data_IF_020200260587
#
_entry.id   IF_020200260587
#
_cell.length_a   1.000
_cell.length_b   1.000
_cell.length_c   1.000
_cell.angle_alpha   90.00
_cell.angle_beta   90.00
_cell.angle_gamma   90.00
#
_symmetry.space_group_name_H-M   'P 1'
#
loop_
_entity.id
_entity.type
_entity.pdbx_description
1 polymer ?
#
# COMPACT_ATOMS: atom_id res chain seq x y z
N UNK A 1 33.82 -1.53 -8.50
CA UNK A 1 33.01 -2.00 -9.58
C UNK A 1 34.14 -1.56 -10.87
N UNK A 2 34.41 -2.67 -11.15
CA UNK A 2 35.62 -3.18 -12.10
C UNK A 2 35.52 -4.97 -11.99
N UNK A 3 34.48 -5.63 -12.57
CA UNK A 3 35.03 -5.67 -13.72
C UNK A 3 33.40 -6.51 -14.63
N UNK A 4 32.84 -5.22 -15.23
CA UNK A 4 32.24 -5.71 -16.40
C UNK A 4 32.21 -5.00 -17.95
N UNK A 5 33.02 -3.95 -17.73
CA UNK A 5 33.31 -2.92 -18.71
C UNK A 5 34.79 -3.50 -19.58
N UNK A 6 34.68 -4.78 -19.27
CA UNK A 6 35.80 -5.85 -20.25
C UNK A 6 35.53 -6.32 -21.10
N UNK A 7 34.37 -7.31 -21.51
CA UNK A 7 33.63 -7.98 -22.14
C UNK A 7 32.98 -6.99 -23.26
N UNK A 8 32.17 -6.18 -23.00
CA UNK A 8 31.35 -5.31 -24.20
C UNK A 8 32.28 -4.57 -25.00
N UNK A 9 33.85 -4.31 -24.58
CA UNK A 9 34.24 -3.17 -25.79
C UNK A 9 35.30 -4.20 -26.78
N UNK A 10 35.12 -5.62 -26.50
CA UNK A 10 35.78 -6.26 -27.89
C UNK A 10 34.96 -6.44 -28.28
N UNK A 11 33.66 -7.04 -27.92
CA UNK A 11 32.54 -7.11 -29.34
C UNK A 11 32.21 -5.89 -30.30
N UNK A 12 32.43 -4.74 -29.61
CA UNK A 12 31.52 -3.24 -30.44
C UNK A 12 33.23 -2.67 -31.02
N UNK A 13 34.53 -3.24 -30.89
CA UNK A 13 35.38 -2.93 -31.50
C UNK A 13 35.90 -3.59 -32.86
N UNK A 14 35.42 -4.78 -33.22
CA UNK A 14 35.64 -5.94 -33.93
C UNK A 14 34.35 -5.68 -35.18
N UNK A 15 33.08 -4.96 -34.87
CA UNK A 15 32.15 -4.62 -35.72
C UNK A 15 32.21 -3.34 -35.62
N UNK A 16 33.23 -2.38 -35.46
CA UNK A 16 33.13 -0.80 -35.57
C UNK A 16 34.12 -0.66 -36.97
N UNK A 17 34.65 -1.77 -37.67
CA UNK A 17 35.45 -1.40 -38.41
C UNK A 17 34.56 -1.27 -39.90
N UNK A 18 33.64 -1.91 -40.05
CA UNK A 18 32.99 -2.02 -41.37
C UNK A 18 32.03 -0.92 -41.99
N UNK A 19 31.66 -0.36 -40.81
CA UNK A 19 30.12 0.46 -41.07
C UNK A 19 30.34 1.49 -40.16
N UNK A 20 31.04 3.18 -40.89
CA UNK A 20 30.74 4.07 -40.18
C UNK A 20 29.82 4.34 -39.99
N UNK A 21 28.50 3.99 -40.53
CA UNK A 21 27.01 4.77 -39.95
C UNK A 21 26.64 3.91 -38.60
N UNK A 22 27.39 2.55 -38.00
CA UNK A 22 26.82 2.18 -36.88
C UNK A 22 27.77 2.59 -35.75
N UNK A 23 28.72 3.37 -35.79
CA UNK A 23 29.48 3.99 -34.88
C UNK A 23 29.01 5.55 -34.57
N UNK A 24 28.63 6.25 -35.56
CA UNK A 24 27.69 7.24 -35.59
C UNK A 24 26.60 7.33 -34.71
N UNK A 25 25.73 6.26 -34.82
CA UNK A 25 25.26 5.55 -34.41
C UNK A 25 25.20 5.48 -32.64
N UNK A 26 25.98 4.80 -32.32
CA UNK A 26 26.22 4.39 -31.13
C UNK A 26 27.16 5.60 -30.37
N UNK A 27 27.53 6.79 -31.23
CA UNK A 27 28.29 8.15 -30.74
C UNK A 27 26.95 8.50 -30.41
N UNK A 28 25.97 8.74 -31.03
CA UNK A 28 24.65 9.80 -30.70
C UNK A 28 24.15 9.32 -29.54
N UNK A 29 23.89 7.96 -29.47
CA UNK A 29 23.41 7.23 -28.33
C UNK A 29 24.21 7.45 -27.08
N UNK A 30 25.42 7.18 -26.83
CA UNK A 30 26.05 8.02 -25.94
C UNK A 30 26.06 9.19 -25.41
N UNK A 31 25.95 10.29 -26.64
CA UNK A 31 26.05 11.71 -26.54
C UNK A 31 24.57 11.78 -25.38
N UNK A 32 23.32 10.95 -26.31
CA UNK A 32 21.90 11.40 -25.50
C UNK A 32 22.57 11.29 -24.17
N UNK A 33 22.61 9.62 -23.53
CA UNK A 33 22.54 9.39 -22.49
C UNK A 33 23.30 10.11 -21.41
N UNK A 34 24.55 10.73 -21.97
CA UNK A 34 24.98 11.67 -21.21
C UNK A 34 24.86 13.53 -20.95
N UNK A 35 23.90 13.75 -22.31
CA UNK A 35 22.90 15.19 -22.13
C UNK A 35 22.01 14.55 -21.22
N UNK A 36 21.41 13.53 -20.80
CA UNK A 36 20.00 12.86 -20.25
C UNK A 36 20.73 12.97 -18.72
N UNK A 37 22.01 12.50 -18.28
CA UNK A 37 22.32 12.42 -17.44
C UNK A 37 23.06 13.72 -16.83
N UNK A 38 23.66 14.91 -17.87
CA UNK A 38 23.94 16.09 -17.35
C UNK A 38 22.77 16.86 -17.01
N UNK A 39 21.38 16.48 -17.70
CA UNK A 39 20.39 16.79 -17.23
C UNK A 39 19.57 17.20 -15.94
N UNK A 40 19.66 15.57 -15.65
CA UNK A 40 19.28 15.26 -14.67
C UNK A 40 20.38 15.76 -13.13
N UNK A 41 21.79 15.55 -13.53
CA UNK A 41 22.59 16.61 -12.77
C UNK A 41 22.61 17.56 -12.25
N UNK A 42 21.77 18.72 -13.00
CA UNK A 42 21.56 20.21 -13.31
C UNK A 42 20.35 20.52 -12.73
N UNK A 43 19.59 19.62 -12.81
CA UNK A 43 17.98 19.61 -11.77
C UNK A 43 18.45 18.77 -10.51
N UNK A 44 19.05 18.28 -10.00
CA UNK A 44 19.62 17.71 -8.84
C UNK A 44 19.91 19.24 -7.93
N UNK A 45 21.48 19.93 -8.66
CA UNK A 45 21.78 20.86 -8.03
C UNK A 45 20.75 21.85 -7.74
N UNK A 46 20.18 22.17 -9.00
CA UNK A 46 19.15 23.58 -8.62
C UNK A 46 18.14 22.74 -7.87
N UNK A 47 17.89 22.10 -7.43
CA UNK A 47 17.13 20.97 -6.17
C UNK A 47 16.91 21.11 -4.83
N UNK A 48 18.82 20.88 -4.65
CA UNK A 48 19.53 21.23 -3.30
C UNK A 48 19.55 22.43 -3.05
N UNK A 49 19.73 23.89 -4.04
CA UNK A 49 19.56 25.16 -3.49
C UNK A 49 17.90 25.48 -2.82
N UNK A 50 16.91 25.23 -3.81
CA UNK A 50 15.62 25.79 -3.76
C UNK A 50 14.93 25.44 -2.91
N UNK A 51 15.19 23.40 -2.47
CA UNK A 51 14.35 22.89 -1.24
C UNK A 51 15.45 23.47 0.23
N UNK A 52 16.54 23.66 0.12
CA UNK A 52 17.19 23.99 1.54
C UNK A 52 16.57 25.87 1.62
N UNK A 53 16.44 26.26 0.83
CA UNK A 53 15.73 28.00 1.06
C UNK A 53 14.07 28.03 1.65
N UNK A 54 13.34 26.97 1.54
CA UNK A 54 12.02 26.40 1.83
C UNK A 54 12.37 25.90 2.74
N UNK A 55 12.97 24.91 3.23
CA UNK A 55 13.00 24.41 4.51
C UNK A 55 13.61 25.39 5.84
N UNK A 56 14.88 26.28 5.56
CA UNK A 56 15.34 27.62 6.29
C UNK A 56 14.18 28.17 6.63
N UNK A 57 13.38 28.36 5.73
CA UNK A 57 12.19 29.69 6.34
C UNK A 57 11.09 28.57 6.76
N UNK A 58 10.44 27.55 6.36
CA UNK A 58 9.83 26.95 7.51
C UNK A 58 10.49 27.00 8.92
N UNK A 59 11.62 26.67 8.84
CA UNK A 59 12.37 26.60 10.50
C UNK A 59 12.19 27.65 10.87
N UNK A 60 12.71 29.00 10.03
CA UNK A 60 12.66 30.01 10.70
C UNK A 60 11.31 30.36 11.25
N UNK A 61 10.29 30.06 10.44
CA UNK A 61 8.57 30.42 11.00
C UNK A 61 8.01 29.82 11.69
N UNK A 62 8.50 28.17 11.95
CA UNK A 62 8.21 27.33 13.24
C UNK A 62 8.65 28.15 14.38
N UNK A 63 10.56 28.81 14.58
CA UNK A 63 10.55 29.07 15.36
C UNK A 63 10.42 30.34 16.00
N UNK A 64 9.54 30.81 14.72
CA UNK A 64 8.72 32.73 15.28
C UNK A 64 7.33 31.74 16.03
N UNK A 65 6.53 30.61 15.51
CA UNK A 65 5.82 30.34 16.48
C UNK A 65 5.49 29.78 17.78
N UNK A 66 6.80 29.54 18.06
CA UNK A 66 7.46 28.58 19.00
C UNK A 66 8.06 29.49 20.36
N UNK A 67 8.25 30.53 19.83
CA UNK A 67 7.84 31.74 20.72
C UNK A 67 7.07 31.93 21.57
N UNK A 68 7.13 31.98 23.51
CA UNK A 68 6.28 32.12 24.57
C UNK A 68 4.87 32.83 24.02
N UNK A 69 3.83 32.46 23.89
CA UNK A 69 2.97 33.87 23.97
C UNK A 69 3.17 35.10 23.96
N UNK A 70 3.44 36.30 23.15
CA UNK A 70 3.45 37.42 22.99
C UNK A 70 2.36 38.02 23.41
N UNK A 71 1.69 38.52 24.86
CA UNK A 71 0.67 38.43 25.34
C UNK A 71 -0.28 39.94 24.39
N UNK A 72 -1.30 39.36 23.87
CA UNK A 72 -2.18 39.99 22.54
C UNK A 72 -3.05 38.54 21.73
N UNK A 73 -4.06 37.98 22.40
CA UNK A 73 -4.55 37.19 21.58
C UNK A 73 -5.81 37.65 20.36
N UNK A 74 -5.01 38.64 19.55
CA UNK A 74 -5.92 39.16 19.02
C UNK A 74 -6.04 38.11 17.38
N UNK A 75 -6.45 38.70 16.20
CA UNK A 75 -7.19 38.44 15.07
C UNK A 75 -5.86 37.58 14.08
N UNK A 76 -4.63 38.47 14.48
CA UNK A 76 -3.15 37.95 14.25
C UNK A 76 -2.96 36.76 14.12
N UNK A 77 -3.88 35.61 14.95
CA UNK A 77 -3.34 34.06 15.32
C UNK A 77 -4.19 33.33 14.16
N UNK A 78 -4.84 33.92 13.79
CA UNK A 78 -5.80 33.05 12.85
C UNK A 78 -5.42 33.43 11.64
N UNK A 79 -4.86 34.72 11.48
CA UNK A 79 -4.37 35.02 9.68
C UNK A 79 -2.46 34.59 10.08
N UNK A 80 -2.34 34.07 11.16
CA UNK A 80 -0.71 33.20 10.52
C UNK A 80 -0.94 32.07 11.10
N UNK A 81 -1.68 31.33 11.27
CA UNK A 81 -2.07 30.02 11.54
C UNK A 81 -2.53 29.75 9.79
N UNK A 82 -3.54 30.21 9.25
CA UNK A 82 -3.68 30.41 7.98
C UNK A 82 -2.85 30.55 6.88
N UNK A 83 -1.87 31.06 7.05
CA UNK A 83 -0.81 31.37 6.05
C UNK A 83 0.33 30.57 6.68
N UNK A 84 0.54 29.92 7.56
CA UNK A 84 1.55 28.71 7.77
C UNK A 84 0.61 27.51 7.28
N UNK A 85 -0.32 27.18 7.31
CA UNK A 85 -1.23 26.16 6.62
C UNK A 85 -0.86 25.87 4.77
N UNK A 86 -1.37 27.40 4.23
CA UNK A 86 -1.14 27.83 2.63
C UNK A 86 0.12 27.88 2.29
N UNK A 87 1.53 28.12 3.38
CA UNK A 87 2.53 27.93 2.96
C UNK A 87 3.18 26.14 3.20
N UNK A 88 2.18 25.53 4.17
CA UNK A 88 2.65 24.10 3.99
C UNK A 88 2.07 23.53 3.37
N UNK A 89 0.94 23.73 2.87
CA UNK A 89 -0.19 23.30 1.57
C UNK A 89 0.86 23.72 0.49
N UNK A 90 1.24 24.61 -0.19
CA UNK A 90 2.39 25.13 -1.27
C UNK A 90 4.16 23.86 -1.47
N UNK A 91 4.62 24.24 0.02
CA UNK A 91 5.55 23.26 0.05
C UNK A 91 5.55 21.90 -0.39
N UNK A 92 4.46 20.82 0.64
CA UNK A 92 3.89 19.76 0.28
C UNK A 92 3.69 19.66 -1.18
N UNK A 93 2.57 20.62 -1.78
CA UNK A 93 2.33 20.37 -3.27
C UNK A 93 3.76 20.42 -3.90
N UNK A 94 4.49 21.29 -3.61
CA UNK A 94 6.15 21.85 -4.72
C UNK A 94 6.94 20.09 -4.30
N UNK A 95 6.62 19.48 -3.20
CA UNK A 95 7.38 18.04 -3.13
C UNK A 95 7.01 17.34 -3.69
N UNK A 96 5.82 17.31 -3.63
CA UNK A 96 4.76 16.52 -4.36
C UNK A 96 4.85 16.57 -6.29
N UNK A 97 4.70 17.58 -6.78
CA UNK A 97 4.97 17.32 -7.96
C UNK A 97 6.50 17.53 -8.31
N UNK A 98 7.66 17.39 -7.54
CA UNK A 98 9.02 17.08 -7.32
C UNK A 98 9.06 15.14 -7.80
N UNK A 99 8.50 14.96 -6.03
CA UNK A 99 8.09 13.08 -5.99
C UNK A 99 7.88 12.17 -7.41
N UNK A 100 6.43 13.35 -7.63
CA UNK A 100 5.88 12.80 -8.89
C UNK A 100 6.60 12.50 -10.28
N UNK A 101 6.95 13.83 -10.85
CA UNK A 101 8.32 14.26 -11.66
C UNK A 101 9.27 13.44 -11.91
N UNK A 102 9.66 12.93 -9.92
CA UNK A 102 11.04 11.51 -10.47
C UNK A 102 10.46 10.10 -10.76
N UNK A 103 9.23 10.04 -9.98
CA UNK A 103 8.77 8.75 -10.40
C UNK A 103 8.72 8.65 -11.35
N UNK A 104 7.33 9.56 -12.06
CA UNK A 104 7.39 8.95 -13.32
C UNK A 104 8.67 8.86 -14.08
N UNK A 105 9.75 9.96 -14.27
CA UNK A 105 11.11 9.39 -14.95
C UNK A 105 11.58 7.74 -14.45
N UNK A 106 11.35 7.71 -13.33
CA UNK A 106 11.30 5.93 -12.52
C UNK A 106 10.63 5.26 -13.44
N UNK A 107 9.29 5.16 -13.68
CA UNK A 107 8.19 4.64 -14.62
C UNK A 107 8.65 4.62 -16.11
N UNK A 108 9.01 5.62 -16.67
CA UNK A 108 10.12 5.29 -18.02
C UNK A 108 11.46 4.84 -17.87
N UNK A 109 11.72 4.30 -16.99
CA UNK A 109 12.99 3.77 -17.06
C UNK A 109 12.83 2.60 -16.29
N UNK A 110 12.99 1.47 -16.56
CA UNK A 110 12.60 0.33 -16.11
C UNK A 110 13.68 -0.65 -15.66
N UNK A 111 14.56 -0.04 -15.73
CA UNK A 111 16.10 -0.85 -14.67
C UNK A 111 16.46 0.61 -13.49
N UNK A 112 15.76 0.98 -12.86
CA UNK A 112 16.20 1.98 -11.76
C UNK A 112 16.35 1.32 -10.19
N UNK A 113 16.46 0.05 -10.02
CA UNK A 113 16.10 -0.80 -8.83
C UNK A 113 17.54 -0.58 -8.06
N UNK A 114 18.34 0.21 -8.10
CA UNK A 114 19.50 0.61 -7.58
C UNK A 114 19.64 2.00 -7.31
N UNK A 115 18.69 3.13 -6.94
CA UNK A 115 19.13 4.48 -7.46
C UNK A 115 18.75 5.09 -6.03
N UNK A 116 20.02 5.01 -5.15
CA UNK A 116 20.33 5.63 -3.56
C UNK A 116 19.02 6.87 -3.61
N UNK A 117 18.93 7.60 -4.39
CA UNK A 117 18.70 8.76 -4.18
C UNK A 117 16.95 8.74 -4.44
N UNK A 118 16.44 7.82 -4.46
CA UNK A 118 14.89 7.04 -4.49
C UNK A 118 14.50 7.26 -3.03
N UNK A 119 15.40 6.18 -2.14
CA UNK A 119 15.64 6.19 -0.77
C UNK A 119 15.73 7.20 0.21
N UNK A 120 16.66 7.99 -0.46
CA UNK A 120 16.78 9.18 0.17
C UNK A 120 15.61 10.44 -0.04
N UNK A 121 14.76 10.32 -1.12
CA UNK A 121 13.67 11.28 -1.32
C UNK A 121 12.23 10.80 -0.37
N UNK A 122 12.43 8.66 -0.58
CA UNK A 122 11.45 8.53 0.59
C UNK A 122 11.34 9.06 2.24
N UNK A 123 13.05 8.96 2.50
CA UNK A 123 12.98 9.27 3.81
C UNK A 123 12.95 11.17 4.02
N UNK A 124 12.78 11.81 2.96
CA UNK A 124 12.59 13.29 3.32
C UNK A 124 11.12 13.22 3.31
N UNK A 125 10.54 12.58 2.52
CA UNK A 125 8.86 12.53 2.68
C UNK A 125 8.34 12.04 3.68
N UNK A 126 8.70 11.24 4.29
CA UNK A 126 8.73 10.27 5.68
C UNK A 126 9.00 10.92 6.74
N UNK A 127 9.91 12.03 6.88
CA UNK A 127 10.48 12.94 7.84
C UNK A 127 9.36 13.85 7.90
N UNK A 128 8.75 14.36 7.07
CA UNK A 128 7.73 15.48 6.84
C UNK A 128 7.01 15.16 7.37
N UNK A 129 6.00 13.86 7.03
CA UNK A 129 4.81 13.44 7.37
C UNK A 129 5.01 13.37 9.03
N UNK A 130 6.00 12.56 9.57
CA UNK A 130 5.78 12.41 11.06
C UNK A 130 5.93 13.91 12.21
N UNK A 131 6.15 14.93 11.16
CA UNK A 131 6.27 16.13 11.44
C UNK A 131 5.07 17.12 11.64
N UNK A 132 4.08 16.70 10.50
CA UNK A 132 2.87 17.05 10.02
C UNK A 132 1.91 16.23 11.30
N UNK A 133 2.28 15.67 11.91
CA UNK A 133 1.20 14.29 13.03
C UNK A 133 -0.29 15.51 13.53
N UNK A 134 0.26 16.43 13.99
CA UNK A 134 -0.78 17.26 14.69
C UNK A 134 -2.20 17.76 13.97
N UNK A 135 -1.33 18.03 12.36
CA UNK A 135 -2.28 18.87 11.82
C UNK A 135 -2.87 17.72 10.88
N UNK A 136 -2.17 16.64 10.40
CA UNK A 136 -3.36 15.55 9.97
C UNK A 136 -4.10 14.77 10.79
N UNK A 137 -3.90 14.79 12.32
CA UNK A 137 -5.14 14.40 13.54
C UNK A 137 -6.18 15.21 13.24
N UNK A 138 -6.21 17.26 13.40
CA UNK A 138 -6.86 18.16 12.75
C UNK A 138 -7.25 17.77 12.02
N UNK A 139 -7.18 17.31 10.83
CA UNK A 139 -7.91 17.09 9.77
C UNK A 139 -8.68 15.94 9.28
N UNK A 140 -8.06 14.57 10.22
CA UNK A 140 -8.56 13.88 10.45
C UNK A 140 -10.35 14.00 10.97
N UNK A 141 -10.08 14.53 11.95
CA UNK A 141 -11.62 15.21 13.06
C UNK A 141 -12.26 15.85 12.73
N UNK A 142 -11.43 16.70 11.50
CA UNK A 142 -12.73 17.76 10.73
C UNK A 142 -13.21 16.91 9.24
N UNK A 143 -12.96 16.19 9.01
CA UNK A 143 -13.22 14.94 7.77
C UNK A 143 -14.56 14.26 8.30
N UNK A 144 -14.29 13.60 9.47
CA UNK A 144 -15.77 13.00 10.03
C UNK A 144 -15.96 11.73 8.65
N UNK A 145 -15.33 11.06 8.31
CA UNK A 145 -15.44 10.03 7.90
C UNK A 145 -16.42 10.10 5.87
N UNK A 146 -16.87 11.45 6.18
CA UNK A 146 -17.57 12.42 4.69
C UNK A 146 -17.07 11.67 3.53
N UNK A 147 -15.46 11.60 3.31
CA UNK A 147 -14.43 11.42 2.41
C UNK A 147 -13.62 10.70 2.59
N UNK A 148 -12.86 10.27 1.08
CA UNK A 148 -11.79 9.54 1.62
C UNK A 148 -10.58 10.34 1.73
N UNK A 149 -9.92 10.65 3.01
CA UNK A 149 -8.66 11.37 3.36
C UNK A 149 -7.38 11.76 2.52
N UNK A 150 -7.13 11.66 1.61
CA UNK A 150 -5.56 12.01 1.10
C UNK A 150 -4.92 13.27 1.84
N UNK A 151 -4.48 12.20 3.17
CA UNK A 151 -2.79 13.17 4.11
C UNK A 151 -1.80 13.49 3.02
N UNK A 152 -1.44 12.97 2.08
CA UNK A 152 -0.08 13.25 0.92
C UNK A 152 -0.67 14.77 0.73
N UNK A 153 -2.28 15.24 0.27
CA UNK A 153 -2.34 16.57 -0.16
C UNK A 153 -3.12 17.46 0.81
N UNK A 154 -3.54 16.74 2.29
CA UNK A 154 -4.37 17.29 3.35
C UNK A 154 -5.88 18.18 2.23
N UNK A 155 -6.37 17.14 1.59
CA UNK A 155 -7.69 17.41 1.00
C UNK A 155 -8.20 16.17 1.32
N UNK A 156 -9.60 16.26 0.75
CA UNK A 156 -10.40 15.30 1.08
C UNK A 156 -11.75 15.19 -0.03
N UNK A 157 -11.30 15.14 -1.08
CA UNK A 157 -12.15 15.73 -2.66
C UNK A 157 -12.80 14.39 -3.44
N UNK A 158 -12.50 13.37 -3.06
CA UNK A 158 -13.35 11.74 -3.51
C UNK A 158 -13.92 11.16 -2.37
N UNK A 159 -15.09 10.78 -2.48
CA UNK A 159 -16.14 9.72 -1.63
C UNK A 159 -14.64 8.67 -1.95
N UNK A 160 -15.14 7.72 -0.48
CA UNK A 160 -14.65 6.57 -0.20
C UNK A 160 -15.73 5.79 -1.21
N UNK A 161 -15.29 4.37 -1.76
CA UNK A 161 -15.64 2.98 -2.69
C UNK A 161 -16.54 2.69 -1.75
N UNK A 162 -17.59 2.69 -2.89
CA UNK A 162 -19.06 2.23 -2.30
C UNK A 162 -18.97 1.22 -0.72
N UNK A 163 -17.89 -0.01 -0.78
CA UNK A 163 -17.87 -0.68 -0.48
C UNK A 163 -17.88 -0.61 1.00
N UNK A 164 -17.12 0.59 1.50
CA UNK A 164 -16.82 1.03 3.26
C UNK A 164 -18.28 1.39 3.35
N UNK A 165 -19.64 1.99 2.40
CA UNK A 165 -20.48 2.31 3.26
C UNK A 165 -21.27 1.52 4.00
N UNK A 166 -20.93 -0.40 3.27
CA UNK A 166 -21.53 -1.07 4.37
C UNK A 166 -20.73 -1.37 5.55
N UNK A 167 -19.91 -1.42 5.66
CA UNK A 167 -19.29 -1.24 7.21
C UNK A 167 -18.62 0.09 7.80
N UNK A 168 -19.70 0.89 8.46
CA UNK A 168 -19.33 1.97 9.23
C UNK A 168 -18.46 1.72 10.06
N UNK A 169 -17.30 2.43 10.87
CA UNK A 169 -16.36 1.99 11.15
C UNK A 169 -17.19 1.89 13.29
N UNK A 170 -16.60 1.04 13.79
CA UNK A 170 -16.64 0.69 14.74
C UNK A 170 -16.22 2.41 15.86
N UNK A 171 -16.66 2.72 16.74
CA UNK A 171 -16.05 3.50 18.18
C UNK A 171 -15.87 2.95 19.50
N UNK A 172 -15.43 3.60 19.95
CA UNK A 172 -14.81 3.60 21.48
C UNK A 172 -13.64 3.42 21.63
N UNK A 173 -13.06 2.88 22.78
CA UNK A 173 -11.42 2.99 22.83
C UNK A 173 -11.35 1.29 22.92
N UNK A 174 -9.73 1.90 22.19
CA UNK A 174 -9.15 0.33 22.28
C UNK A 174 -8.94 -0.46 24.29
N UNK A 175 -9.07 -1.41 24.42
CA UNK A 175 -8.63 -1.80 25.40
C UNK A 175 -6.74 -1.51 25.61
N UNK A 176 -6.73 -1.62 26.64
CA UNK A 176 -5.47 -1.67 27.01
C UNK A 176 -3.98 -2.31 26.37
N UNK A 177 -3.16 -2.05 26.10
CA UNK A 177 -2.41 -2.62 25.43
C UNK A 177 -2.70 -2.99 23.57
N UNK A 178 -3.42 -2.58 23.23
CA UNK A 178 -4.11 -3.07 22.29
C UNK A 178 -4.32 -1.79 21.40
N UNK A 179 -4.21 -2.06 19.84
CA UNK A 179 -5.17 -1.65 18.65
C UNK A 179 -5.95 -2.05 18.22
N UNK A 180 -7.15 -1.55 17.33
CA UNK A 180 -8.48 -1.70 17.20
C UNK A 180 -8.71 -0.62 15.48
N UNK A 181 -8.53 -1.12 14.97
CA UNK A 181 -9.36 -0.55 13.09
C UNK A 181 -10.66 -0.50 13.23
N UNK A 182 -10.74 0.33 12.29
CA UNK A 182 -12.30 0.61 11.94
C UNK A 182 -13.56 -0.12 11.63
N UNK A 183 -12.71 -1.75 11.48
CA UNK A 183 -13.93 -2.92 11.41
C UNK A 183 -14.45 -3.52 12.83
N UNK A 184 -13.15 -3.12 13.54
CA UNK A 184 -12.85 -3.37 15.17
C UNK A 184 -12.25 -4.57 15.12
N UNK A 185 -11.23 -5.25 14.35
CA UNK A 185 -10.13 -6.34 14.57
C UNK A 185 -9.36 -5.44 15.40
N UNK A 186 -9.34 -6.29 16.41
CA UNK A 186 -8.31 -5.98 17.21
C UNK A 186 -6.93 -6.75 17.87
N UNK A 187 -5.49 -6.36 17.31
CA UNK A 187 -4.33 -6.53 17.51
C UNK A 187 -3.91 -5.91 18.82
N UNK A 188 -2.40 -6.59 19.18
CA UNK A 188 -1.65 -6.53 20.26
C UNK A 188 -0.76 -4.54 19.64
N UNK A 189 -0.41 -3.79 20.41
CA UNK A 189 0.05 -3.05 20.66
C UNK A 189 1.64 -3.52 19.93
N UNK A 190 2.21 -4.53 20.09
CA UNK A 190 3.00 -5.11 19.77
C UNK A 190 3.31 -5.93 18.31
N UNK A 191 1.95 -6.34 18.12
CA UNK A 191 1.95 -6.73 16.58
C UNK A 191 1.77 -5.60 15.78
N UNK A 192 0.89 -4.72 15.65
CA UNK A 192 0.19 -3.41 15.17
C UNK A 192 1.48 -2.31 15.45
N UNK A 193 2.30 -1.96 16.45
CA UNK A 193 2.84 -0.96 16.11
C UNK A 193 4.20 -1.27 17.00
N UNK A 194 4.95 -2.30 16.74
CA UNK A 194 6.05 -2.90 17.48
C UNK A 194 7.17 -2.18 16.66
N UNK A 195 7.11 -1.43 15.59
CA UNK A 195 7.90 -0.41 15.08
C UNK A 195 7.86 0.51 15.35
N UNK A 196 6.82 1.40 15.98
CA UNK A 196 6.93 2.60 16.83
C UNK A 196 7.91 2.84 17.88
N UNK A 197 7.95 1.43 18.65
CA UNK A 197 8.54 1.14 19.76
C UNK A 197 9.67 1.17 19.37
N UNK A 198 10.27 0.86 18.32
CA UNK A 198 11.77 0.64 18.29
C UNK A 198 12.47 2.02 17.49
N UNK A 199 11.37 2.91 17.25
CA UNK A 199 11.52 3.80 15.90
C UNK A 199 11.48 3.52 14.68
N UNK A 200 11.56 2.64 14.05
CA UNK A 200 11.50 1.87 12.95
C UNK A 200 10.37 2.30 11.82
N UNK A 201 10.72 3.44 10.74
CA UNK A 201 10.03 3.93 9.96
C UNK A 201 8.80 2.85 9.03
N UNK A 202 8.79 1.82 9.15
CA UNK A 202 7.24 1.13 8.93
C UNK A 202 6.08 1.83 9.11
N UNK A 203 5.83 2.57 10.16
CA UNK A 203 4.40 3.41 9.99
C UNK A 203 4.26 4.56 8.98
N UNK A 204 5.40 4.68 7.82
CA UNK A 204 5.40 5.55 6.68
C UNK A 204 4.82 4.82 5.60
N UNK A 205 4.85 3.11 5.49
CA UNK A 205 3.96 2.77 4.06
C UNK A 205 3.02 2.50 4.24
N UNK A 206 2.19 2.48 5.23
CA UNK A 206 1.04 2.25 5.80
C UNK A 206 0.31 3.72 6.51
N UNK A 207 0.34 4.43 6.50
CA UNK A 207 -0.03 5.76 7.42
C UNK A 207 -1.64 5.36 8.41
N UNK A 208 -2.02 4.73 7.23
CA UNK A 208 -3.23 4.20 8.32
C UNK A 208 -3.05 3.48 9.20
N UNK A 209 -2.54 2.21 8.81
CA UNK A 209 -1.97 1.49 9.70
C UNK A 209 -1.82 1.82 11.17
N UNK A 210 -0.88 3.06 10.74
CA UNK A 210 0.00 4.29 12.16
C UNK A 210 -0.97 5.08 12.88
N UNK A 211 -2.23 5.37 11.71
CA UNK A 211 -3.23 6.31 12.96
C UNK A 211 -3.68 5.96 13.81
N UNK A 212 -4.08 4.17 13.96
CA UNK A 212 -4.76 3.08 14.54
C UNK A 212 -3.68 3.07 15.73
N UNK A 213 -2.39 3.38 15.65
CA UNK A 213 -1.33 3.12 16.82
C UNK A 213 -1.59 4.57 17.57
N UNK A 214 -1.62 5.56 16.76
CA UNK A 214 -2.07 7.09 17.58
C UNK A 214 -3.10 7.31 18.36
N UNK A 215 -4.72 6.19 17.56
CA UNK A 215 -5.95 6.34 18.20
C UNK A 215 -5.32 5.79 19.74
N UNK A 216 -4.51 4.70 19.72
CA UNK A 216 -4.66 3.67 20.93
C UNK A 216 -3.59 4.72 21.73
N UNK A 217 -2.80 5.54 21.77
CA UNK A 217 -1.71 6.41 22.48
C UNK A 217 -3.15 7.00 22.95
N UNK A 218 -3.34 8.00 21.94
CA UNK A 218 -4.29 9.28 22.67
C UNK A 218 -5.31 9.21 23.23
N UNK A 219 -5.82 7.85 23.04
CA UNK A 219 -7.47 7.41 24.24
C UNK A 219 -8.60 8.26 23.24
N UNK A 220 -8.22 8.82 22.07
CA UNK A 220 -9.26 9.78 21.11
C UNK A 220 -10.51 8.74 20.53
N UNK A 221 -11.36 8.54 20.64
CA UNK A 221 -12.54 7.74 19.80
C UNK A 221 -12.98 7.81 18.57
N UNK A 222 -12.40 8.69 17.80
CA UNK A 222 -12.53 8.59 16.32
C UNK A 222 -12.07 7.38 15.53
N UNK A 223 -12.90 6.41 15.40
CA UNK A 223 -12.29 5.48 14.54
C UNK A 223 -13.03 6.33 12.59
N UNK A 224 -11.73 6.65 11.75
CA UNK A 224 -12.54 6.64 10.53
C UNK A 224 -12.12 5.20 9.77
N UNK A 225 -13.06 5.54 8.36
CA UNK A 225 -13.00 4.51 7.30
C UNK A 225 -11.34 4.59 6.83
N UNK A 226 -10.06 3.93 6.25
CA UNK A 226 -8.90 4.01 5.90
C UNK A 226 -8.62 5.38 5.35
N UNK A 227 -7.66 5.61 4.70
CA UNK A 227 -6.45 6.26 4.65
C UNK A 227 -6.60 5.94 2.59
N UNK A 228 -6.31 7.02 2.07
CA UNK A 228 -6.05 6.89 0.77
C UNK A 228 -4.60 6.48 0.80
N UNK A 229 -3.65 5.01 1.01
CA UNK A 229 -2.85 4.82 1.27
C UNK A 229 -2.31 3.54 0.29
N UNK A 230 -1.44 2.73 0.61
CA UNK A 230 -1.33 1.54 -0.15
C UNK A 230 -2.00 0.84 0.34
N UNK A 231 -2.59 0.25 1.54
CA UNK A 231 -3.36 -0.54 2.20
C UNK A 231 -5.10 -0.62 1.83
N UNK A 232 -5.32 0.87 1.14
CA UNK A 232 -6.56 1.15 0.81
C UNK A 232 -7.28 0.02 -0.28
N UNK A 233 -6.79 0.10 -0.95
CA UNK A 233 -7.26 -0.96 -1.91
C UNK A 233 -6.76 -2.55 -1.69
N UNK A 234 -6.36 -3.42 -0.74
CA UNK A 234 -6.60 -4.08 0.05
C UNK A 234 -7.70 -4.55 1.20
N UNK A 235 -7.84 -3.34 1.59
CA UNK A 235 -8.78 -2.86 2.63
C UNK A 235 -10.34 -3.21 1.44
N UNK A 236 -9.96 -2.45 0.44
CA UNK A 236 -11.86 -2.48 -0.46
C UNK A 236 -11.49 -3.90 -0.96
N UNK A 237 -10.73 -4.32 -1.34
CA UNK A 237 -11.21 -6.33 -1.71
C UNK A 237 -11.13 -7.12 -0.98
N UNK A 238 -10.89 -6.88 0.14
CA UNK A 238 -11.52 -7.96 1.67
C UNK A 238 -13.19 -7.49 1.71
N UNK A 239 -13.39 -6.02 1.70
CA UNK A 239 -14.71 -5.63 2.27
C UNK A 239 -15.40 -6.34 1.04
N UNK A 240 -14.99 -6.24 -0.41
CA UNK A 240 -16.09 -6.67 -1.16
C UNK A 240 -16.08 -8.21 -1.25
N UNK A 241 -14.94 -9.26 -1.07
CA UNK A 241 -15.14 -9.97 -0.79
C UNK A 241 -15.84 -10.81 -0.25
N UNK A 242 -15.64 -10.15 0.99
CA UNK A 242 -16.92 -10.41 2.57
C UNK A 242 -18.43 -9.96 1.89
N UNK A 243 -18.61 -9.05 1.14
CA UNK A 243 -19.92 -8.71 0.64
C UNK A 243 -20.41 -9.40 -0.27
N UNK A 244 -19.60 -9.65 -1.00
CA UNK A 244 -20.20 -10.74 -2.29
C UNK A 244 -20.24 -12.00 -1.27
N UNK A 245 -19.73 -12.39 -0.78
CA UNK A 245 -19.85 -13.97 -0.29
C UNK A 245 -21.02 -13.69 0.56
N UNK A 246 -21.36 -12.41 1.23
CA UNK A 246 -22.58 -12.59 2.33
C UNK A 246 -24.01 -12.40 1.48
N UNK A 247 -23.83 -11.86 -0.13
CA UNK A 247 -25.48 -11.92 -0.61
C UNK A 247 -25.59 -13.09 -1.19
N UNK A 248 -24.59 -13.93 -1.32
CA UNK A 248 -24.72 -15.77 -1.95
C UNK A 248 -25.25 -16.47 -0.87
N UNK A 249 -26.23 -17.03 -1.47
CA UNK A 249 -27.33 -17.64 -0.52
C UNK A 249 -26.54 -19.07 -0.10
N UNK A 250 -26.42 -20.02 0.72
CA UNK A 250 -25.56 -21.03 1.06
C UNK A 250 -24.44 -20.86 0.94
N UNK A 251 -23.43 -20.08 0.41
CA UNK A 251 -22.09 -20.16 0.71
C UNK A 251 -21.48 -19.64 1.53
N UNK A 252 -20.65 -20.00 2.06
CA UNK A 252 -19.49 -19.46 3.65
C UNK A 252 -18.29 -18.21 2.35
N UNK A 253 -17.81 -17.50 3.18
CA UNK A 253 -16.37 -16.76 2.58
C UNK A 253 -15.57 -18.25 2.93
N UNK A 254 -14.82 -17.66 1.60
CA UNK A 254 -13.55 -18.75 1.72
C UNK A 254 -11.87 -17.88 1.26
N UNK A 255 -11.36 -17.31 2.02
CA UNK A 255 -10.03 -16.69 1.71
C UNK A 255 -8.75 -17.08 2.16
N UNK A 256 -7.89 -17.00 0.87
CA UNK A 256 -6.60 -17.55 1.28
C UNK A 256 -5.59 -15.99 1.57
N UNK A 257 -4.59 -16.42 2.46
CA UNK A 257 -3.54 -15.10 2.42
C UNK A 257 -2.22 -15.78 2.19
N UNK A 258 -1.63 -15.54 1.75
CA UNK A 258 -0.31 -16.00 0.67
C UNK A 258 0.62 -14.95 1.26
N UNK A 259 1.83 -15.54 2.24
CA UNK A 259 2.33 -14.25 3.22
C UNK A 259 1.66 -13.61 4.04
N UNK A 260 0.72 -14.22 5.47
CA UNK A 260 -0.32 -13.56 6.57
C UNK A 260 0.52 -13.06 7.20
N UNK A 261 2.01 -12.50 7.33
CA UNK A 261 2.85 -11.90 8.43
C UNK A 261 2.12 -13.33 9.75
N UNK A 262 2.71 -12.67 10.64
CA UNK A 262 2.79 -12.65 12.21
C UNK A 262 1.01 -13.31 12.88
N UNK A 263 0.34 -12.59 12.28
CA UNK A 263 -1.08 -12.53 12.68
C UNK A 263 -2.64 -12.32 11.31
N UNK A 264 -1.60 -12.79 10.06
CA UNK A 264 -2.77 -12.84 9.33
C UNK A 264 -3.72 -11.87 9.49
N UNK A 265 -3.46 -10.89 9.29
CA UNK A 265 -3.96 -9.62 9.83
C UNK A 265 -5.18 -9.34 8.28
N UNK A 266 -5.12 -9.86 6.86
CA UNK A 266 -6.16 -9.92 5.84
C UNK A 266 -7.27 -10.61 5.85
N UNK A 267 -6.91 -12.34 6.06
CA UNK A 267 -7.48 -13.13 6.52
C UNK A 267 -8.67 -13.07 7.32
N UNK A 268 -8.68 -12.31 8.87
CA UNK A 268 -9.34 -12.07 9.79
C UNK A 268 -10.12 -10.96 9.83
N UNK A 269 -9.27 -9.91 8.82
CA UNK A 269 -10.59 -8.67 9.08
C UNK A 269 -11.28 -9.17 7.71
N UNK A 270 -10.88 -9.89 6.64
CA UNK A 270 -12.46 -10.50 5.73
C UNK A 270 -13.08 -11.37 6.58
N UNK A 271 -12.71 -12.24 7.16
CA UNK A 271 -13.63 -12.99 8.07
C UNK A 271 -14.63 -12.22 9.00
N UNK A 272 -14.18 -11.07 10.13
CA UNK A 272 -14.88 -10.18 10.39
C UNK A 272 -15.89 -9.16 10.02
N UNK A 273 -15.41 -8.90 8.52
CA UNK A 273 -16.10 -8.33 7.85
C UNK A 273 -17.52 -9.24 7.26
N UNK A 274 -17.26 -10.26 6.68
CA UNK A 274 -18.14 -11.44 6.53
C UNK A 274 -19.20 -11.53 7.35
N UNK A 275 -18.80 -12.00 8.72
CA UNK A 275 -19.22 -12.40 10.20
C UNK A 275 -20.03 -10.74 10.37
N UNK A 276 -19.74 -9.68 10.14
CA UNK A 276 -20.69 -8.68 10.31
C UNK A 276 -21.83 -8.47 9.70
N UNK A 277 -21.72 -8.74 8.52
CA UNK A 277 -23.18 -8.60 7.54
C UNK A 277 -23.51 -9.73 7.65
N UNK A 278 -23.28 -10.94 8.16
CA UNK A 278 -24.07 -12.10 8.62
C UNK A 278 -24.53 -12.43 10.17
N UNK A 279 -24.86 -11.46 10.30
CA UNK A 279 -25.09 -11.35 12.30
C UNK A 279 -26.70 -11.85 12.37
N UNK A 280 -27.52 -12.28 11.67
CA UNK A 280 -28.93 -12.48 11.90
C UNK A 280 -28.83 -13.99 10.90
N UNK A 281 -28.07 -14.52 10.20
CA UNK A 281 -28.51 -15.38 9.46
C UNK A 281 -27.98 -16.68 10.70
N UNK A 282 -27.69 -17.03 11.61
CA UNK A 282 -27.67 -18.19 12.78
C UNK A 282 -26.23 -18.88 12.31
N UNK A 283 -26.28 -20.16 12.81
CA UNK A 283 -25.36 -21.00 13.13
C UNK A 283 -24.79 -21.65 11.38
N UNK A 284 -25.29 -21.38 10.55
CA UNK A 284 -25.39 -21.73 9.45
C UNK A 284 -24.40 -21.39 8.40
N UNK A 285 -23.78 -20.12 8.20
CA UNK A 285 -22.29 -19.32 8.11
C UNK A 285 -21.36 -19.50 8.82
N UNK A 286 -20.42 -20.27 7.40
CA UNK A 286 -19.49 -20.67 8.21
C UNK A 286 -17.95 -19.50 7.03
N UNK A 287 -16.77 -19.65 7.86
CA UNK A 287 -15.80 -18.55 6.71
C UNK A 287 -14.66 -20.06 6.84
N UNK A 288 -14.00 -20.14 5.83
CA UNK A 288 -12.82 -20.94 5.25
C UNK A 288 -11.47 -20.03 4.96
N UNK A 289 -10.71 -19.94 6.25
CA UNK A 289 -9.39 -18.60 5.92
C UNK A 289 -8.23 -19.64 6.09
N UNK A 290 -7.28 -19.96 4.68
CA UNK A 290 -6.40 -20.48 4.49
C UNK A 290 -5.30 -18.96 4.92
N UNK A 291 -4.27 -19.26 6.08
CA UNK A 291 -3.10 -18.40 5.95
C UNK A 291 -1.62 -19.07 5.48
N UNK A 292 -0.76 -18.77 5.15
CA UNK A 292 0.60 -19.36 4.61
C UNK A 292 1.48 -18.25 4.69
N UNK A 293 2.47 -19.04 5.90
CA UNK A 293 3.40 -17.61 6.51
C UNK A 293 4.47 -18.84 6.48
N UNK A 294 5.59 -18.83 5.38
CA UNK A 294 6.55 -19.01 5.38
C UNK A 294 7.90 -18.85 6.80
N UNK A 295 7.72 -17.97 7.01
CA UNK A 295 8.41 -17.33 7.93
C UNK A 295 8.10 -17.39 9.44
N UNK A 296 9.29 -18.00 10.23
CA UNK A 296 9.13 -18.34 11.79
C UNK A 296 7.85 -17.28 13.00
N UNK A 297 6.56 -18.27 12.52
CA UNK A 297 5.90 -17.57 13.56
C UNK A 297 5.91 -17.61 14.93
N UNK A 298 7.20 -17.91 15.83
CA UNK A 298 7.67 -18.45 16.72
C UNK A 298 6.48 -19.71 17.39
N UNK A 299 5.78 -19.11 18.48
CA UNK A 299 5.22 -20.01 19.32
C UNK A 299 3.60 -20.03 18.58
N UNK A 300 3.29 -19.32 17.65
CA UNK A 300 2.25 -18.77 16.99
C UNK A 300 1.12 -18.42 17.93
N UNK A 301 1.40 -18.02 18.93
CA UNK A 301 0.76 -17.56 20.36
C UNK A 301 -0.30 -15.90 19.57
N UNK A 302 0.54 -15.21 18.91
CA UNK A 302 0.19 -14.13 18.52
C UNK A 302 -1.00 -14.59 17.68
N UNK A 303 -1.13 -15.40 16.29
CA UNK A 303 -2.01 -15.50 15.57
C UNK A 303 -2.96 -15.86 16.48
N UNK A 304 -2.44 -16.91 17.50
CA UNK A 304 -3.90 -17.60 17.97
C UNK A 304 -4.33 -16.82 18.65
N UNK A 305 -3.94 -16.21 19.56
CA UNK A 305 -4.57 -14.63 20.22
C UNK A 305 -5.27 -14.10 18.99
N UNK A 306 -4.54 -13.50 17.98
CA UNK A 306 -5.46 -12.57 17.22
C UNK A 306 -6.51 -13.10 16.60
N UNK A 307 -6.88 -14.38 16.45
CA UNK A 307 -8.24 -15.44 15.82
C UNK A 307 -9.04 -15.31 17.42
N UNK A 308 -8.86 -15.67 18.13
CA UNK A 308 -9.62 -15.97 19.74
C UNK A 308 -10.31 -14.66 19.87
N UNK A 309 -9.64 -14.06 19.92
CA UNK A 309 -9.72 -12.04 19.90
C UNK A 309 -11.02 -11.79 19.13
N UNK A 310 -10.75 -11.97 17.55
CA UNK A 310 -11.46 -11.46 16.51
C UNK A 310 -12.77 -12.22 16.34
N UNK A 311 -12.62 -13.63 16.36
CA UNK A 311 -13.75 -14.78 15.73
C UNK A 311 -14.74 -15.16 16.32
N UNK A 312 -16.03 -15.13 16.85
CA UNK A 312 -16.19 -16.23 17.51
C UNK A 312 -15.70 -17.86 17.11
N UNK A 313 -15.91 -18.53 18.22
CA UNK A 313 -15.40 -19.65 18.46
C UNK A 313 -16.55 -20.94 17.23
N UNK A 314 -16.03 -21.80 16.81
CA UNK A 314 -16.43 -22.45 15.73
C UNK A 314 -17.37 -21.83 14.36
N UNK A 315 -17.10 -20.09 13.87
CA UNK A 315 -17.85 -19.44 13.23
C UNK A 315 -16.80 -19.83 12.11
N UNK A 316 -15.96 -19.58 11.65
CA UNK A 316 -14.47 -20.37 10.65
C UNK A 316 -13.83 -21.08 11.14
N UNK A 317 -13.15 -21.76 10.02
CA UNK A 317 -12.69 -22.97 9.84
C UNK A 317 -11.20 -22.21 9.35
N UNK A 318 -10.07 -21.96 10.41
CA UNK A 318 -8.76 -21.25 10.37
C UNK A 318 -7.85 -22.40 9.74
N UNK A 319 -6.89 -22.78 8.55
CA UNK A 319 -6.22 -23.67 8.25
C UNK A 319 -4.43 -22.37 8.09
N UNK A 320 -3.63 -22.90 9.16
CA UNK A 320 -2.44 -22.51 8.80
C UNK A 320 -1.34 -23.16 8.17
N UNK A 321 -1.04 -22.43 7.45
CA UNK A 321 0.78 -23.59 6.93
C UNK A 321 1.80 -22.38 6.71
N UNK A 322 2.87 -23.60 7.04
CA UNK A 322 3.91 -22.77 7.26
C UNK A 322 5.13 -23.11 6.23
N UNK A 323 4.94 -24.01 5.15
CA UNK A 323 5.25 -24.48 4.21
C UNK A 323 5.45 -23.36 3.27
N UNK A 324 6.53 -23.10 2.76
CA UNK A 324 6.84 -22.36 1.80
C UNK A 324 6.47 -22.40 0.32
N UNK A 325 5.02 -21.93 0.22
CA UNK A 325 4.84 -21.56 -1.29
C UNK A 325 5.55 -20.41 -2.38
N UNK A 326 6.08 -21.11 -3.24
CA UNK A 326 7.42 -20.73 -4.12
C UNK A 326 6.96 -20.81 -5.44
N UNK A 327 5.80 -21.82 -6.32
CA UNK A 327 5.92 -22.11 -7.18
C UNK A 327 4.25 -21.91 -7.92
N UNK A 328 4.04 -22.38 -8.62
CA UNK A 328 2.32 -22.36 -9.62
C UNK A 328 1.81 -23.86 -8.55
N UNK A 329 2.72 -24.81 -8.47
CA UNK A 329 1.90 -26.01 -8.40
C UNK A 329 2.14 -26.13 -6.59
N UNK A 330 2.74 -25.21 -6.00
CA UNK A 330 2.72 -25.41 -4.25
C UNK A 330 1.14 -24.50 -4.50
N UNK A 331 1.01 -23.23 -4.90
CA UNK A 331 -0.32 -22.27 -5.14
C UNK A 331 -1.24 -23.36 -5.42
N UNK A 332 -0.81 -23.87 -6.51
CA UNK A 332 -2.40 -24.88 -6.77
C UNK A 332 -2.89 -26.18 -5.95
N UNK A 333 -1.79 -26.58 -5.46
CA UNK A 333 -1.93 -27.36 -4.06
C UNK A 333 -3.04 -26.88 -3.27
N UNK A 334 -2.25 -25.61 -2.22
CA UNK A 334 -2.65 -25.04 -1.40
C UNK A 334 -4.41 -24.34 -1.94
N UNK A 335 -4.52 -23.98 -3.10
CA UNK A 335 -5.52 -24.05 -3.66
C UNK A 335 -6.94 -24.89 -3.78
N UNK A 336 -6.51 -26.12 -3.77
CA UNK A 336 -7.41 -27.22 -4.39
C UNK A 336 -8.06 -27.43 -3.60
N UNK A 337 -9.65 -27.84 -3.92
CA UNK A 337 -10.70 -28.23 -3.77
C UNK A 337 -11.87 -27.78 -4.39
N UNK A 338 -12.72 -28.24 -4.56
CA UNK A 338 -14.14 -28.22 -5.60
C UNK A 338 -14.88 -26.68 -5.40
N UNK A 339 -14.75 -26.12 -4.53
CA UNK A 339 -15.27 -24.35 -4.55
C UNK A 339 -14.43 -23.67 -4.28
N UNK A 340 -14.64 -22.51 -5.46
CA UNK A 340 -13.52 -21.19 -5.53
C UNK A 340 -13.74 -20.52 -4.16
N UNK A 341 -12.10 -19.88 -4.18
CA UNK A 341 -11.93 -18.86 -3.53
C UNK A 341 -12.34 -17.40 -3.59
N UNK A 342 -13.35 -16.86 -2.43
CA UNK A 342 -13.67 -15.37 -2.71
C UNK A 342 -12.57 -14.47 -2.91
N UNK A 343 -11.42 -14.47 -2.25
CA UNK A 343 -10.34 -13.77 -2.33
C UNK A 343 -8.93 -14.46 -2.13
N UNK A 344 -8.11 -14.65 -2.93
CA UNK A 344 -6.42 -14.97 -2.87
C UNK A 344 -5.70 -13.45 -2.96
N UNK A 345 -5.22 -13.09 -1.66
CA UNK A 345 -4.41 -12.61 -1.52
C UNK A 345 -2.85 -12.70 -1.39
N UNK A 346 -2.19 -12.10 -1.95
CA UNK A 346 -0.78 -12.51 -2.10
C UNK A 346 0.24 -11.37 -1.98
N UNK A 347 1.28 -11.00 -0.75
CA UNK A 347 2.04 -10.85 -0.50
C UNK A 347 3.09 -11.63 -0.04
N UNK A 348 4.00 -12.04 -1.08
CA UNK A 348 4.53 -13.04 -0.81
C UNK A 348 6.25 -12.24 -1.31
N UNK A 349 6.59 -11.29 -0.89
CA UNK A 349 8.30 -10.57 -0.43
C UNK A 349 9.04 -10.92 -1.72
N UNK A 350 8.42 -10.45 -2.87
CA UNK A 350 8.74 -11.41 -4.13
C UNK A 350 8.84 -12.60 -4.72
N UNK A 351 8.48 -13.50 -3.95
CA UNK A 351 7.83 -14.83 -4.46
C UNK A 351 6.60 -14.80 -5.60
N UNK A 352 6.52 -13.75 -5.23
CA UNK A 352 4.72 -13.85 -6.55
C UNK A 352 4.67 -14.14 -8.11
N UNK A 353 5.96 -14.04 -8.11
CA UNK A 353 6.69 -14.24 -9.54
C UNK A 353 6.23 -15.64 -9.56
N UNK A 354 6.78 -16.45 -8.86
CA UNK A 354 7.03 -17.77 -8.92
C UNK A 354 6.00 -18.60 -8.83
N UNK A 355 5.01 -17.72 -7.93
CA UNK A 355 3.53 -18.31 -7.61
C UNK A 355 2.48 -18.30 -8.54
N UNK A 356 2.78 -17.13 -9.33
CA UNK A 356 1.89 -17.06 -10.58
C UNK A 356 2.06 -17.22 -11.86
N UNK A 357 3.11 -17.61 -12.04
CA UNK A 357 3.97 -17.79 -13.79
C UNK A 357 3.15 -19.18 -13.83
N UNK A 358 2.16 -19.11 -15.29
CA UNK A 358 1.80 -19.91 -15.82
C UNK A 358 0.09 -20.52 -15.14
N UNK A 359 -0.41 -19.82 -13.83
CA UNK A 359 -1.02 -20.16 -13.38
C UNK A 359 -2.90 -19.10 -13.50
N UNK A 360 -2.65 -18.37 -14.22
CA UNK A 360 -3.00 -17.19 -14.01
C UNK A 360 -4.81 -17.89 -14.72
N UNK A 361 -4.79 -18.63 -15.98
CA UNK A 361 -5.95 -19.25 -16.56
C UNK A 361 -6.36 -20.42 -15.52
N UNK A 362 -5.92 -20.94 -14.73
CA UNK A 362 -6.36 -21.83 -13.88
C UNK A 362 -6.87 -21.54 -12.11
N UNK A 363 -6.35 -20.22 -11.78
CA UNK A 363 -6.72 -19.17 -11.12
C UNK A 363 -8.03 -18.50 -11.45
N UNK A 364 -8.08 -18.14 -12.73
CA UNK A 364 -9.88 -17.75 -13.29
C UNK A 364 -10.63 -18.56 -13.02
N UNK A 365 -10.54 -20.01 -12.61
CA UNK A 365 -11.62 -21.12 -12.79
C UNK A 365 -11.35 -21.43 -10.83
N UNK A 366 -11.30 -21.07 -10.16
CA UNK A 366 -10.70 -21.48 -8.32
C UNK A 366 -10.59 -19.75 -8.11
N UNK A 367 -10.67 -18.69 -8.20
CA UNK A 367 -10.65 -17.44 -7.30
C UNK A 367 -11.30 -16.69 -7.82
N UNK A 368 -12.38 -15.82 -7.17
CA UNK A 368 -13.29 -14.79 -7.83
C UNK A 368 -12.85 -13.31 -7.63
N UNK A 369 -11.44 -12.81 -7.03
CA UNK A 369 -10.71 -11.64 -6.64
C UNK A 369 -9.66 -12.00 -6.76
N UNK A 370 -8.48 -11.61 -7.34
CA UNK A 370 -7.25 -11.42 -6.64
C UNK A 370 -6.60 -10.26 -6.81
N UNK A 371 -6.09 -10.00 -5.08
CA UNK A 371 -5.06 -9.23 -4.98
C UNK A 371 -3.69 -9.62 -4.80
N UNK A 372 -2.56 -8.77 -5.24
CA UNK A 372 -1.45 -9.33 -5.53
C UNK A 372 -0.42 -7.54 -5.02
N UNK A 373 -0.11 -7.83 -3.94
CA UNK A 373 0.86 -7.24 -3.45
C UNK A 373 2.74 -7.47 -3.85
N UNK A 374 3.20 -6.94 -4.92
CA UNK A 374 4.48 -6.89 -5.60
C UNK A 374 5.39 -6.32 -5.46
N UNK A 375 6.89 -6.81 -5.24
CA UNK A 375 8.03 -6.34 -4.44
C UNK A 375 9.03 -5.65 -5.53
N UNK A 376 8.39 -6.13 -6.80
CA UNK A 376 9.37 -5.56 -8.11
C UNK A 376 8.48 -4.46 -9.22
N UNK A 377 9.04 -4.00 -10.13
CA UNK A 377 8.50 -3.46 -11.35
C UNK A 377 8.23 -4.65 -11.98
N UNK A 378 9.43 -5.31 -11.91
CA UNK A 378 9.41 -6.17 -13.44
C UNK A 378 8.63 -7.41 -13.03
N UNK A 379 8.19 -7.49 -11.39
CA UNK A 379 7.23 -8.96 -11.18
C UNK A 379 5.70 -8.28 -11.32
N UNK A 380 5.40 -7.04 -11.54
CA UNK A 380 4.41 -6.17 -11.32
C UNK A 380 4.13 -6.53 -12.70
N UNK A 381 5.21 -5.72 -14.20
CA UNK A 381 4.78 -6.37 -15.42
C UNK A 381 4.31 -7.05 -15.87
N UNK A 382 5.03 -8.23 -15.23
CA UNK A 382 5.01 -10.02 -15.56
C UNK A 382 3.67 -10.12 -15.40
N UNK A 383 3.44 -9.99 -13.72
CA UNK A 383 1.67 -10.74 -13.63
C UNK A 383 0.64 -9.82 -14.10
N UNK A 384 1.07 -8.46 -14.52
CA UNK A 384 -0.21 -7.68 -15.07
C UNK A 384 -0.14 -7.89 -16.87
N UNK A 385 0.52 -8.61 -17.14
CA UNK A 385 0.67 -9.54 -18.74
C UNK A 385 0.13 -10.79 -18.39
N UNK A 386 0.17 -11.48 -17.46
CA UNK A 386 -0.03 -12.62 -17.02
C UNK A 386 -1.73 -12.74 -16.97
N UNK A 387 -2.17 -11.90 -16.45
CA UNK A 387 -3.78 -11.48 -15.81
C UNK A 387 -4.31 -11.48 -17.12
N UNK A 388 -3.62 -10.63 -18.12
CA UNK A 388 -4.31 -10.02 -19.42
C UNK A 388 -4.61 -11.21 -19.85
N UNK A 389 -3.83 -11.92 -20.39
CA UNK A 389 -3.32 -13.48 -21.23
C UNK A 389 -4.45 -14.23 -20.51
N UNK A 390 -4.71 -14.46 -18.99
CA UNK A 390 -5.76 -15.18 -18.54
C UNK A 390 -7.00 -14.91 -18.47
N UNK A 391 -7.37 -13.89 -19.09
CA UNK A 391 -9.23 -13.66 -18.95
C UNK A 391 -9.22 -12.81 -17.66
N UNK A 392 -8.53 -12.36 -17.24
CA UNK A 392 -8.63 -11.32 -15.90
C UNK A 392 -8.73 -9.96 -15.75
N UNK A 393 -9.85 -9.16 -15.75
CA UNK A 393 -10.03 -7.78 -15.88
C UNK A 393 -9.63 -7.32 -14.87
N UNK A 394 -8.14 -6.30 -14.84
CA UNK A 394 -7.93 -5.48 -13.35
C UNK A 394 -8.80 -4.54 -13.14
N UNK A 395 -9.10 -4.06 -12.31
CA UNK A 395 -9.98 -3.00 -11.11
C UNK A 395 -9.15 -2.54 -10.56
N UNK A 396 -8.09 -2.78 -10.10
CA UNK A 396 -7.14 -1.32 -9.81
C UNK A 396 -5.37 -2.10 -9.56
N UNK A 397 -4.52 -1.05 -10.34
CA UNK A 397 -3.08 -1.42 -9.90
C UNK A 397 -2.42 0.03 -9.64
N UNK A 398 -1.68 -0.17 -9.11
CA UNK A 398 -0.54 0.85 -8.93
C UNK A 398 0.98 -0.19 -8.70
N UNK A 399 1.99 0.79 -9.57
CA UNK A 399 2.82 -0.21 -9.77
C UNK A 399 4.05 -0.28 -8.21
N UNK A 400 5.46 -0.62 -8.14
CA UNK A 400 5.85 -1.42 -7.06
C UNK A 400 6.91 0.56 -6.83
N UNK A 401 6.93 1.04 -5.64
CA UNK A 401 7.57 1.98 -5.93
C UNK A 401 6.78 3.28 -6.64
N UNK A 402 5.54 3.21 -6.50
CA UNK A 402 4.82 4.51 -7.52
C UNK A 402 4.04 5.71 -6.81
N UNK A 403 4.00 6.92 -7.20
CA UNK A 403 3.12 7.65 -7.05
C UNK A 403 1.60 7.45 -8.01
N UNK A 404 0.93 6.57 -7.25
CA UNK A 404 -0.35 6.17 -7.80
C UNK A 404 -0.90 7.32 -7.90
N UNK A 405 -1.60 7.56 -9.32
CA UNK A 405 -2.51 8.50 -9.53
C UNK A 405 -4.11 7.66 -10.14
N UNK A 406 -4.89 7.58 -9.18
CA UNK A 406 -6.22 6.88 -9.53
C UNK A 406 -7.01 7.67 -9.41
N UNK A 407 -8.35 7.45 -9.64
CA UNK A 407 -9.47 7.98 -9.59
C UNK A 407 -10.01 8.63 -8.33
N UNK A 408 -9.29 7.90 -7.12
CA UNK A 408 -8.98 7.79 -5.59
C UNK A 408 -8.10 9.47 -4.96
N UNK A 409 -7.81 9.56 -6.18
CA UNK A 409 -6.59 10.72 -5.76
C UNK A 409 -5.20 10.21 -5.65
N UNK A 410 -3.80 11.17 -5.63
CA UNK A 410 -2.79 10.94 -5.81
C UNK A 410 -2.25 10.77 -4.49
N UNK A 411 -1.26 9.39 -4.50
CA UNK A 411 -0.75 8.77 -3.15
C UNK A 411 0.54 7.91 -3.48
N UNK A 412 1.37 7.87 -2.26
CA UNK A 412 2.75 6.68 -2.72
C UNK A 412 2.62 5.44 -2.15
N UNK A 413 2.67 4.55 -3.18
CA UNK A 413 3.28 2.85 -2.82
C UNK A 413 4.42 2.84 -2.82
N UNK A 414 4.64 2.02 -1.71
CA UNK A 414 5.93 1.25 -2.04
C UNK A 414 5.68 0.26 -2.58
N UNK A 415 4.64 -0.76 -1.92
CA UNK A 415 4.90 -2.09 -3.10
C UNK A 415 4.24 -2.20 -4.12
N UNK A 416 3.71 -2.70 -4.91
CA UNK A 416 2.83 -2.45 -6.23
C UNK A 416 1.70 -3.24 -5.89
N UNK A 417 0.21 -2.57 -5.99
CA UNK A 417 -0.73 -3.48 -6.35
C UNK A 417 -1.39 -3.85 -7.18
N UNK A 418 -2.20 -4.95 -7.46
CA UNK A 418 -3.28 -5.35 -8.51
C UNK A 418 -4.00 -5.91 -7.97
N UNK A 419 -5.47 -5.68 -7.71
CA UNK A 419 -6.93 -6.04 -7.65
C UNK A 419 -7.02 -6.63 -9.01
N UNK A 420 -7.57 -7.95 -9.38
CA UNK A 420 -8.33 -8.30 -10.30
C UNK A 420 -9.24 -9.38 -10.06
N UNK A 421 -10.21 -9.66 -11.35
CA UNK A 421 -11.47 -10.17 -10.96
C UNK A 421 -11.24 -11.18 -12.45
N UNK A 422 -11.66 -12.25 -12.38
CA UNK A 422 -12.03 -13.04 -13.82
C UNK A 422 -13.34 -12.75 -14.62
N UNK A 423 -12.98 -12.05 -15.68
CA UNK A 423 -13.93 -11.96 -16.56
C UNK A 423 -15.80 -11.81 -16.93
N UNK A 424 -14.93 -13.67 -15.82
CA UNK A 424 -16.64 -14.50 -16.17
C UNK A 424 -17.09 -13.77 -14.97
N UNK A 425 -16.86 -13.53 -13.63
CA UNK A 425 -17.19 -12.68 -12.49
C UNK A 425 -17.52 -10.98 -12.82
N UNK A 426 -16.75 -10.45 -13.97
CA UNK A 426 -16.62 -8.66 -13.66
C UNK A 426 -18.38 -8.33 -13.94
N UNK A 427 -18.93 -8.81 -14.92
CA UNK A 427 -20.80 -8.53 -14.54
C UNK A 427 -20.98 -8.81 -13.14
N UNK A 428 -21.08 -9.99 -12.21
CA UNK A 428 -21.90 -9.79 -11.08
C UNK A 428 -21.39 -8.50 -10.37
N UNK A 429 -20.28 -7.63 -10.13
CA UNK A 429 -20.04 -6.71 -9.40
C UNK A 429 -20.51 -5.37 -9.68
N UNK A 430 -20.91 -5.37 -10.80
CA UNK A 430 -21.49 -3.78 -11.62
C UNK A 430 -22.50 -3.40 -10.20
N UNK A 431 -23.28 -4.14 -9.04
CA UNK A 431 -24.32 -3.34 -7.97
C UNK A 431 -23.40 -3.23 -7.20
N UNK A 432 -22.56 -3.65 -6.50
CA UNK A 432 -22.00 -3.61 -5.35
C UNK A 432 -21.41 -2.06 -4.83
#
# INVERSE_FOLDING_TARGET
>A
MIPLVSGISRVALYGAQRNHSAALAACRCFRWLKDAWVQSCNLELEFRSSLHQDITRLQNLSLKLAAPALPGGGQDWKNIRMLYQQNMRHIQMAMWRKVDGMLTLLDEHADVSENKNLEEIMERVFRDYRDARDQIWTFLENMGNRCLPNIFRMDCGVDHLQVFRSFPPIHGPAMQGQVVDFLGVTTTWRAACGDLDQGEPHLFLAPGRSLDCLYAISGRPLRNWPLLDEEYLEWADVLHAASSAATRHGTGLRMAEIGAGRIGIWGIRAAKAFLRLKQDMGTHTSCDILLVEPFDLGSGLDLKNHILRNLPEGRCRITVKTDPARTAEDLKSLLSGEEPWDLVDIDAQGAEHGLLQGLTSWLAQRVRRLHVSTHTRRIHANIRHWLAEGGWTILAENGFYSAAQQHLGRFVAVDGHISATPSQYHGQNKHG
#
